data_IF_150176345538
#
_entry.id   IF_150176345538
#
_cell.length_a   1.000
_cell.length_b   1.000
_cell.length_c   1.000
_cell.angle_alpha   90.00
_cell.angle_beta   90.00
_cell.angle_gamma   90.00
#
_symmetry.space_group_name_H-M   'P 1'
#
loop_
_entity.id
_entity.type
_entity.pdbx_description
1 polymer ?
#
# COMPACT_ATOMS: atom_id res chain seq x y z
N UNK A 1 5.67 2.85 -9.17
CA UNK A 1 7.05 3.88 -8.30
C UNK A 1 7.82 3.03 -7.25
N UNK A 2 8.89 3.24 -7.36
CA UNK A 2 9.96 2.42 -7.34
C UNK A 2 9.85 3.10 -5.10
N UNK A 3 10.27 2.18 -4.39
CA UNK A 3 10.44 2.02 -3.47
C UNK A 3 11.11 3.59 -2.88
N UNK A 4 12.02 4.26 -3.11
CA UNK A 4 12.66 5.22 -3.37
C UNK A 4 12.33 6.49 -3.63
N UNK A 5 11.69 6.52 -4.63
CA UNK A 5 10.45 7.51 -5.05
C UNK A 5 9.13 7.90 -4.22
N UNK A 6 8.80 6.54 -3.64
CA UNK A 6 7.69 6.49 -2.44
C UNK A 6 8.32 7.27 -1.36
N UNK A 7 9.79 6.86 -0.85
CA UNK A 7 10.24 7.47 0.21
C UNK A 7 10.24 8.57 0.41
N UNK A 8 10.87 9.31 -0.84
CA UNK A 8 11.07 10.44 -0.71
C UNK A 8 10.15 11.48 -0.81
N UNK A 9 8.73 10.37 -1.43
CA UNK A 9 6.98 11.72 -1.38
C UNK A 9 7.11 11.92 0.15
N UNK A 10 6.90 10.45 0.57
CA UNK A 10 6.34 10.52 1.86
C UNK A 10 7.07 11.21 2.79
N UNK A 11 8.61 11.62 2.70
CA UNK A 11 9.45 12.90 3.68
C UNK A 11 8.97 14.11 3.57
N UNK A 12 8.27 14.09 2.43
CA UNK A 12 7.51 15.89 1.70
C UNK A 12 5.85 16.14 2.13
N UNK A 13 5.41 14.97 1.83
CA UNK A 13 3.32 15.14 2.02
C UNK A 13 2.97 13.82 2.58
N UNK A 14 1.95 13.74 3.18
CA UNK A 14 1.48 12.80 3.74
C UNK A 14 0.57 11.75 3.04
N UNK A 15 1.32 11.08 2.67
CA UNK A 15 0.49 9.80 1.51
C UNK A 15 -0.54 8.96 1.90
N UNK A 16 -1.71 8.47 1.34
CA UNK A 16 -2.50 7.65 1.91
C UNK A 16 -2.07 6.13 1.40
N UNK A 17 -1.65 5.19 2.29
CA UNK A 17 -0.75 4.11 2.22
C UNK A 17 -1.42 2.66 2.45
N UNK A 18 -1.80 1.91 1.77
CA UNK A 18 -2.63 0.72 1.92
C UNK A 18 -1.69 -0.35 1.93
N UNK A 19 -1.51 -1.22 2.82
CA UNK A 19 -0.79 -2.57 2.87
C UNK A 19 -1.45 -3.27 3.21
N UNK A 20 -1.42 -3.94 1.76
CA UNK A 20 -2.37 -4.78 1.76
C UNK A 20 -1.51 -6.64 2.26
N UNK A 21 -0.59 -6.74 2.70
CA UNK A 21 0.06 -7.57 3.46
C UNK A 21 -0.81 -8.34 4.49
N UNK A 22 -1.01 -9.55 4.92
CA UNK A 22 -1.93 -9.45 6.25
C UNK A 22 -1.67 -9.70 7.09
N UNK A 23 -2.57 -9.33 8.09
CA UNK A 23 -2.00 -8.58 9.43
C UNK A 23 -1.06 -9.26 10.20
N UNK A 24 -0.98 -10.40 10.38
CA UNK A 24 0.33 -10.86 10.98
C UNK A 24 1.57 -9.77 10.84
N UNK A 25 1.79 -9.82 9.25
CA UNK A 25 2.89 -9.35 8.58
C UNK A 25 3.14 -8.01 9.16
N UNK A 26 1.74 -7.30 8.95
CA UNK A 26 1.52 -5.76 8.87
C UNK A 26 1.84 -5.22 10.78
N UNK A 27 2.11 -6.26 11.65
CA UNK A 27 1.71 -6.05 12.97
C UNK A 27 3.58 -6.25 13.37
N UNK A 28 4.00 -7.30 13.39
CA UNK A 28 5.31 -7.17 12.87
C UNK A 28 6.39 -6.00 12.27
N UNK A 29 5.84 -5.00 11.06
CA UNK A 29 5.88 -4.04 11.01
C UNK A 29 5.74 -3.13 9.82
N UNK A 30 5.65 -2.35 9.57
CA UNK A 30 5.37 -2.14 9.10
C UNK A 30 5.16 -0.07 8.60
N UNK A 31 5.33 0.45 7.54
CA UNK A 31 5.54 1.55 6.96
C UNK A 31 5.01 2.37 8.06
N UNK A 32 5.07 3.71 8.16
CA UNK A 32 4.87 4.42 9.38
C UNK A 32 3.22 5.53 8.55
N UNK A 33 2.10 5.05 8.99
CA UNK A 33 1.47 5.75 8.23
C UNK A 33 0.27 4.79 7.64
N UNK A 34 0.72 3.70 6.99
CA UNK A 34 -0.21 2.57 6.34
C UNK A 34 -1.08 2.12 7.14
N UNK A 35 -2.30 1.66 6.10
CA UNK A 35 -3.36 1.20 7.00
C UNK A 35 -3.59 -0.26 6.21
N UNK A 36 -4.07 -1.06 6.96
CA UNK A 36 -3.56 -2.78 6.94
C UNK A 36 -5.15 -3.13 6.15
N UNK A 37 -5.12 -3.47 4.61
CA UNK A 37 -6.22 -3.97 4.49
C UNK A 37 -5.78 -5.40 3.31
N UNK A 38 -5.51 -6.66 4.66
CA UNK A 38 -5.48 -7.74 3.70
C UNK A 38 -5.95 -8.31 2.29
N UNK A 39 -5.31 -8.60 1.50
CA UNK A 39 -5.49 -8.98 0.31
C UNK A 39 -6.17 -10.25 0.44
N UNK A 40 -6.08 -10.99 1.30
CA UNK A 40 -7.39 -12.55 1.41
C UNK A 40 -8.16 -11.55 1.71
N UNK A 41 -8.79 -10.86 2.46
CA UNK A 41 -9.74 -10.14 2.82
C UNK A 41 -10.27 -9.13 2.55
N UNK A 42 -9.80 -8.51 0.73
CA UNK A 42 -9.91 -7.52 0.15
C UNK A 42 -11.39 -6.78 -0.78
N UNK A 43 -11.73 -8.43 -1.00
CA UNK A 43 -13.32 -8.23 -1.13
C UNK A 43 -14.33 -7.86 -0.26
N UNK A 44 -15.14 -6.30 -0.36
CA UNK A 44 -15.56 -5.71 0.37
C UNK A 44 -15.38 -4.51 1.36
N UNK A 45 -13.46 -4.89 1.63
CA UNK A 45 -12.87 -3.64 2.09
C UNK A 45 -12.53 -2.52 1.31
N UNK A 46 -12.82 -2.34 -0.34
CA UNK A 46 -12.06 -1.74 -1.32
C UNK A 46 -13.58 -0.18 -0.81
N UNK A 47 -14.50 -0.73 -0.74
CA UNK A 47 -15.55 -0.12 -0.07
C UNK A 47 -15.68 1.07 1.04
N UNK A 48 -14.11 0.80 1.86
CA UNK A 48 -13.52 1.88 2.90
C UNK A 48 -12.99 2.61 2.13
N UNK A 49 -12.32 2.50 0.99
CA UNK A 49 -11.25 3.41 0.32
C UNK A 49 -12.67 4.63 -0.82
N UNK A 50 -11.95 5.61 -0.58
CA UNK A 50 -12.65 6.80 -1.48
C UNK A 50 -11.93 6.71 -3.20
N UNK A 51 -12.73 7.16 -4.00
CA UNK A 51 -12.14 7.05 -5.62
C UNK A 51 -12.04 8.55 -5.41
N UNK A 52 -11.63 9.41 -4.69
CA UNK A 52 -11.07 11.00 -5.19
C UNK A 52 -9.98 10.95 -3.99
N UNK A 53 -9.64 9.96 -3.56
CA UNK A 53 -8.17 9.76 -2.90
C UNK A 53 -6.83 8.99 -3.86
N UNK A 54 -5.75 9.46 -3.93
CA UNK A 54 -4.58 8.71 -4.28
C UNK A 54 -4.16 7.59 -3.16
N UNK A 55 -4.19 6.72 -3.83
CA UNK A 55 -3.39 5.71 -2.43
C UNK A 55 -2.24 5.19 -3.34
N UNK A 56 -0.76 4.77 -2.40
CA UNK A 56 -0.07 3.86 -2.41
C UNK A 56 -0.19 2.48 -1.95
N UNK A 57 -0.28 1.63 -2.91
CA UNK A 57 -0.04 0.39 -2.60
C UNK A 57 1.24 -1.05 -2.65
N UNK A 58 1.01 -0.94 -1.00
CA UNK A 58 2.75 -1.67 -0.91
C UNK A 58 2.10 -3.39 0.02
N UNK A 59 2.75 -3.73 -0.59
CA UNK A 59 2.90 -5.30 0.08
C UNK A 59 4.63 -5.47 0.76
N UNK A 60 4.89 -7.16 1.23
CA UNK A 60 6.39 -7.14 1.09
C UNK A 60 7.25 -6.99 0.28
N UNK A 61 6.77 -7.33 -1.65
CA UNK A 61 7.92 -7.56 -2.15
C UNK A 61 7.65 -7.04 -3.54
N UNK A 62 6.55 -6.68 -3.85
CA UNK A 62 5.67 -5.79 -4.65
C UNK A 62 4.75 -6.68 -5.37
N UNK A 63 4.55 -8.06 -5.59
CA UNK A 63 4.04 -9.03 -6.20
C UNK A 63 2.20 -8.29 -6.08
N UNK A 64 1.73 -9.07 -4.39
CA UNK A 64 1.08 -9.16 -3.87
C UNK A 64 -0.19 -7.59 -4.32
N UNK A 65 0.68 -6.39 -4.39
CA UNK A 65 -0.30 -4.92 -4.16
C UNK A 65 -0.37 -4.45 -5.69
N UNK A 66 0.51 -5.80 -6.97
CA UNK A 66 -0.14 -5.51 -8.29
C UNK A 66 -1.37 -5.98 -8.35
N UNK A 67 -1.81 -7.07 -7.78
CA UNK A 67 -3.09 -7.37 -7.90
C UNK A 67 -3.96 -6.75 -7.11
N UNK A 68 -3.96 -6.45 -5.83
CA UNK A 68 -4.39 -4.89 -5.45
C UNK A 68 -4.71 -4.16 -6.50
N UNK A 69 -3.62 -3.51 -6.96
CA UNK A 69 -3.91 -2.42 -7.99
C UNK A 69 -4.58 -2.73 -9.01
N UNK A 70 -4.33 -3.85 -9.37
CA UNK A 70 -5.39 -4.30 -10.62
C UNK A 70 -7.10 -4.58 -10.25
N UNK A 71 -7.19 -4.93 -9.11
CA UNK A 71 -8.81 -4.99 -8.83
C UNK A 71 -8.91 -3.63 -8.74
N UNK A 72 -8.32 -2.60 -8.17
CA UNK A 72 -9.23 -1.19 -7.45
C UNK A 72 -8.94 -0.33 -8.65
N UNK A 73 -7.86 -0.85 -9.29
CA UNK A 73 -7.96 0.72 -10.49
C UNK A 73 -9.07 0.23 -11.47
N UNK A 74 -9.29 -1.24 -12.02
CA UNK A 74 -10.81 -1.64 -12.60
C UNK A 74 -12.30 -1.00 -12.00
N UNK A 75 -12.05 -0.80 -10.78
CA UNK A 75 -13.36 -0.25 -10.36
C UNK A 75 -13.38 1.36 -10.19
N UNK A 76 -12.00 1.74 -10.29
CA UNK A 76 -12.23 3.14 -11.25
C UNK A 76 -11.27 3.66 -9.46
N UNK A 77 -10.87 3.17 -8.62
CA UNK A 77 -10.27 3.97 -7.53
C UNK A 77 -8.37 4.47 -8.29
N UNK A 78 -8.10 5.34 -7.69
CA UNK A 78 -6.93 6.27 -8.15
C UNK A 78 -5.84 5.27 -7.39
N UNK A 79 -4.98 4.37 -7.83
CA UNK A 79 -3.77 3.55 -7.31
C UNK A 79 -2.34 3.62 -7.87
N UNK A 80 -1.18 3.61 -7.07
CA UNK A 80 0.07 3.20 -7.88
C UNK A 80 0.79 2.27 -6.80
N UNK A 81 1.03 1.13 -7.53
CA UNK A 81 2.00 -0.10 -6.64
C UNK A 81 3.60 0.92 -6.58
N UNK A 82 3.60 0.57 -5.45
CA UNK A 82 5.10 0.69 -4.80
C UNK A 82 5.83 -0.65 -4.94
N UNK A 83 6.83 -0.72 -6.05
CA UNK A 83 7.48 -1.82 -6.29
C UNK A 83 8.42 -1.74 -4.85
N UNK A 84 9.37 -3.07 -4.78
CA UNK A 84 9.98 -3.48 -3.76
C UNK A 84 9.46 -3.42 -2.85
N UNK A 85 8.32 -2.90 -2.24
CA UNK A 85 7.41 -3.06 -1.05
C UNK A 85 8.17 -2.85 0.21
N UNK A 86 7.78 -3.22 1.38
CA UNK A 86 7.94 -2.99 2.57
C UNK A 86 9.38 -3.32 2.87
N UNK A 87 10.03 -4.80 2.29
CA UNK A 87 11.15 -5.50 2.60
C UNK A 87 12.19 -4.46 2.22
N UNK A 88 12.35 -3.31 1.45
CA UNK A 88 12.89 -2.13 0.68
C UNK A 88 13.13 -0.71 1.10
N UNK A 89 12.11 -1.07 2.41
CA UNK A 89 11.78 0.51 3.03
C UNK A 89 13.04 1.00 3.53
N UNK A 90 13.34 2.04 3.40
CA UNK A 90 14.52 2.77 3.81
C UNK A 90 14.43 3.44 5.29
N UNK A 91 13.70 3.23 5.72
CA UNK A 91 13.14 4.03 7.19
C UNK A 91 13.06 2.67 7.98
N UNK A 92 12.43 3.63 9.59
CA UNK A 92 12.26 2.62 10.12
C UNK A 92 10.54 2.11 10.16
N UNK A 93 10.68 1.28 10.26
CA UNK A 93 9.16 0.40 10.42
C UNK A 93 8.51 0.45 11.77
N UNK A 94 7.14 0.52 11.69
CA UNK A 94 6.06 1.08 13.13
C UNK A 94 5.48 -0.20 13.50
#
# INVERSE_FOLDING_TARGET
>A
MTISDFYQSSLEVKLAIIDVREAYEFDYGHVPGAVNLPLSEFEGYEKLLSKDTPYHIICQAGVRSVQACQFLDAQGYDVTNVMEGTGAWPGELV
#
